data_IF_056337184042
#
_entry.id   IF_056337184042
#
_cell.length_a   1.000
_cell.length_b   1.000
_cell.length_c   1.000
_cell.angle_alpha   90.00
_cell.angle_beta   90.00
_cell.angle_gamma   90.00
#
_symmetry.space_group_name_H-M   'P 1'
#
loop_
_entity.id
_entity.type
_entity.pdbx_description
1 polymer ?
#
# COMPACT_ATOMS: atom_id res chain seq x y z
N UNK A 1 -9.39 -55.29 26.92
CA UNK A 1 -8.54 -55.76 25.52
C UNK A 1 -7.44 -54.79 25.29
N UNK A 2 -6.54 -54.01 25.80
CA UNK A 2 -5.34 -53.17 24.85
C UNK A 2 -5.02 -53.78 23.69
N UNK A 3 -5.53 -52.98 22.65
CA UNK A 3 -5.17 -53.61 21.44
C UNK A 3 -3.70 -53.17 21.25
N UNK A 4 -3.05 -54.06 20.78
CA UNK A 4 -1.02 -53.64 20.79
C UNK A 4 -1.04 -52.80 18.90
N UNK A 5 -0.37 -51.38 19.18
CA UNK A 5 -0.33 -50.87 18.05
C UNK A 5 0.27 -51.68 17.42
N UNK A 6 0.14 -51.48 16.12
CA UNK A 6 0.94 -52.19 15.03
C UNK A 6 2.31 -51.57 14.73
N UNK A 7 3.86 -53.57 14.28
CA UNK A 7 5.27 -52.92 14.69
C UNK A 7 5.09 -51.90 13.89
N UNK A 8 5.01 -51.81 12.73
CA UNK A 8 5.33 -50.44 11.65
C UNK A 8 5.11 -49.28 12.28
N UNK A 9 3.92 -48.76 13.21
CA UNK A 9 3.74 -47.86 13.47
C UNK A 9 4.82 -47.28 14.74
N UNK A 10 5.41 -48.32 15.61
CA UNK A 10 6.01 -47.92 16.56
C UNK A 10 7.61 -47.65 16.17
N UNK A 11 8.04 -48.47 14.68
CA UNK A 11 9.34 -47.97 13.73
C UNK A 11 9.09 -46.98 13.05
N UNK A 12 8.06 -46.40 12.56
CA UNK A 12 7.93 -45.01 11.47
C UNK A 12 7.33 -44.16 12.06
N UNK A 13 6.81 -43.80 13.38
CA UNK A 13 5.69 -42.41 13.77
C UNK A 13 6.57 -41.89 13.68
N UNK A 14 8.42 -41.96 14.79
CA UNK A 14 9.13 -40.86 14.90
C UNK A 14 9.57 -40.02 14.45
N UNK A 15 9.09 -40.68 12.55
CA UNK A 15 10.12 -40.06 11.34
C UNK A 15 9.15 -38.87 11.22
N UNK A 16 7.99 -38.91 11.27
CA UNK A 16 7.47 -37.98 10.83
C UNK A 16 7.97 -36.59 11.91
N UNK A 17 8.65 -36.31 12.71
CA UNK A 17 9.30 -35.58 13.22
C UNK A 17 10.09 -34.39 12.69
N UNK A 18 10.47 -35.29 11.80
CA UNK A 18 11.65 -34.37 10.71
C UNK A 18 10.77 -33.61 9.98
N UNK A 19 9.38 -33.59 9.70
CA UNK A 19 8.44 -33.08 8.76
C UNK A 19 8.37 -31.72 9.53
N UNK A 20 7.58 -30.49 8.70
CA UNK A 20 7.28 -28.99 9.60
C UNK A 20 6.44 -29.30 10.33
N UNK A 21 5.28 -29.80 10.01
CA UNK A 21 4.51 -29.81 11.25
C UNK A 21 4.87 -30.98 12.51
N UNK A 22 5.36 -31.62 12.27
CA UNK A 22 6.24 -32.41 13.86
C UNK A 22 7.24 -32.07 14.21
N UNK A 23 7.99 -31.16 13.29
CA UNK A 23 8.95 -30.45 14.39
C UNK A 23 8.20 -29.03 15.37
N UNK A 24 7.23 -28.79 14.60
CA UNK A 24 6.56 -27.59 15.20
C UNK A 24 6.00 -28.46 16.21
N UNK A 25 5.05 -29.58 16.38
CA UNK A 25 4.66 -30.33 17.47
C UNK A 25 5.41 -30.60 18.41
N UNK A 26 7.06 -30.74 18.19
CA UNK A 26 8.00 -30.93 19.09
C UNK A 26 8.15 -29.69 19.66
N UNK A 27 8.39 -28.64 19.02
CA UNK A 27 8.62 -27.55 19.90
C UNK A 27 7.40 -27.12 20.78
N UNK A 28 6.51 -27.03 20.31
CA UNK A 28 5.10 -26.73 21.63
C UNK A 28 5.05 -27.61 22.40
N UNK A 29 4.84 -29.19 21.89
CA UNK A 29 5.40 -30.24 23.23
C UNK A 29 6.61 -30.00 24.18
N UNK A 30 7.84 -29.15 23.95
CA UNK A 30 9.17 -29.04 24.52
C UNK A 30 8.72 -27.83 25.24
N UNK A 31 8.31 -26.49 24.91
CA UNK A 31 7.75 -25.18 25.12
C UNK A 31 6.61 -24.72 26.20
N UNK A 32 5.99 -25.60 25.91
CA UNK A 32 4.33 -25.29 26.13
C UNK A 32 3.71 -26.57 26.57
N UNK A 33 3.91 -27.48 27.25
CA UNK A 33 3.89 -28.73 27.58
C UNK A 33 2.68 -28.88 28.21
N UNK A 34 2.24 -28.23 29.21
CA UNK A 34 1.37 -27.67 30.03
C UNK A 34 -0.11 -26.60 30.05
N UNK A 35 0.35 -25.56 28.60
CA UNK A 35 -0.66 -25.01 28.45
C UNK A 35 -1.08 -25.64 26.67
N UNK A 36 -0.30 -26.39 26.27
CA UNK A 36 -0.89 -26.69 24.94
C UNK A 36 -1.00 -28.05 24.58
N UNK A 37 -2.44 -28.82 24.88
CA UNK A 37 -2.74 -29.89 24.64
C UNK A 37 -2.55 -30.80 23.54
N UNK A 38 -2.66 -31.82 23.17
CA UNK A 38 -1.90 -32.35 21.89
C UNK A 38 -3.49 -31.97 20.75
N UNK A 39 -4.75 -31.84 21.17
CA UNK A 39 -5.69 -31.18 20.36
C UNK A 39 -5.50 -29.96 19.74
N UNK A 40 -5.35 -29.34 20.75
CA UNK A 40 -4.74 -27.80 20.75
C UNK A 40 -3.74 -27.21 19.36
N UNK A 41 -2.57 -28.22 19.76
CA UNK A 41 -1.58 -28.64 19.56
C UNK A 41 -1.34 -28.56 17.91
N UNK A 42 -2.38 -29.72 17.71
CA UNK A 42 -2.42 -30.17 15.76
C UNK A 42 -3.27 -28.78 15.51
N UNK A 43 -4.11 -28.19 15.89
CA UNK A 43 -5.12 -27.28 15.15
C UNK A 43 -4.30 -25.82 15.26
N UNK A 44 -3.20 -25.53 16.13
CA UNK A 44 -2.41 -24.96 15.90
C UNK A 44 -1.18 -24.62 14.81
N UNK A 45 -0.69 -25.51 14.90
CA UNK A 45 0.12 -26.09 13.87
C UNK A 45 -0.31 -26.20 12.19
N UNK A 46 -1.84 -26.53 12.17
CA UNK A 46 -2.52 -26.50 10.62
C UNK A 46 -2.97 -25.10 10.49
N UNK A 47 -2.94 -23.96 11.74
CA UNK A 47 -3.21 -22.73 11.17
C UNK A 47 -2.47 -22.01 10.91
N UNK A 48 -0.82 -22.38 11.42
CA UNK A 48 0.28 -22.10 11.44
C UNK A 48 0.94 -22.06 10.02
N UNK A 49 0.62 -23.44 9.67
CA UNK A 49 1.31 -23.95 8.41
C UNK A 49 0.44 -22.91 7.15
N UNK A 50 -1.06 -22.66 7.59
CA UNK A 50 -1.69 -22.17 6.39
C UNK A 50 -1.39 -20.44 6.18
N UNK A 51 -1.25 -20.02 7.90
CA UNK A 51 -0.13 -18.73 7.68
C UNK A 51 0.97 -18.33 6.66
N UNK A 52 2.00 -19.35 7.21
CA UNK A 52 3.00 -19.60 6.12
C UNK A 52 3.27 -19.92 5.21
N UNK A 53 1.93 -20.62 4.74
CA UNK A 53 1.85 -21.14 2.91
C UNK A 53 1.04 -19.80 2.53
N UNK A 54 1.12 -18.62 3.23
CA UNK A 54 0.19 -17.41 2.62
C UNK A 54 1.38 -16.80 2.58
N UNK A 55 1.90 -16.63 3.32
CA UNK A 55 3.04 -15.49 3.54
C UNK A 55 4.39 -15.81 2.59
N UNK A 56 4.54 -16.93 2.48
CA UNK A 56 5.78 -17.38 1.64
C UNK A 56 5.12 -17.97 0.28
N UNK A 57 5.08 -17.41 -0.94
CA UNK A 57 5.42 -18.15 -1.96
C UNK A 57 6.50 -19.35 -2.14
N UNK A 58 5.75 -20.31 -2.88
CA UNK A 58 6.95 -21.01 -3.12
C UNK A 58 7.92 -20.70 -4.06
N UNK A 59 9.20 -20.98 -3.95
CA UNK A 59 10.76 -20.43 -4.65
C UNK A 59 10.18 -20.53 -6.06
N UNK A 60 9.86 -21.32 -6.77
CA UNK A 60 9.46 -21.54 -7.92
C UNK A 60 8.76 -20.28 -8.66
N UNK A 61 8.11 -19.62 -8.01
CA UNK A 61 7.51 -18.55 -8.66
C UNK A 61 8.12 -16.99 -8.44
N UNK A 62 9.27 -17.22 -8.16
CA UNK A 62 10.14 -16.10 -8.12
C UNK A 62 11.66 -16.06 -9.34
N UNK A 63 11.17 -15.03 -9.85
CA UNK A 63 12.28 -14.79 -11.09
C UNK A 63 13.47 -13.72 -10.57
N UNK A 64 14.48 -14.17 -11.15
CA UNK A 64 16.07 -12.90 -11.07
C UNK A 64 15.61 -11.91 -10.90
N UNK A 65 15.84 -10.94 -9.91
CA UNK A 65 15.50 -9.68 -9.94
C UNK A 65 14.01 -9.10 -8.97
N UNK A 66 13.66 -10.47 -8.84
CA UNK A 66 12.33 -10.09 -7.43
C UNK A 66 12.27 -10.27 -6.22
N UNK A 67 11.38 -9.87 -5.41
CA UNK A 67 11.85 -9.90 -4.02
C UNK A 67 10.52 -10.19 -3.25
N UNK A 68 9.37 -11.04 -2.60
CA UNK A 68 8.31 -11.41 -2.12
C UNK A 68 9.14 -10.14 -0.47
N UNK A 69 7.55 -8.92 -0.94
CA UNK A 69 7.51 -7.70 0.33
C UNK A 69 5.97 -8.10 0.78
N UNK A 70 5.63 -8.43 2.15
CA UNK A 70 4.30 -7.52 2.75
C UNK A 70 3.80 -6.12 3.01
N UNK A 71 2.92 -5.76 2.18
CA UNK A 71 2.43 -4.42 1.62
C UNK A 71 1.19 -4.39 2.42
N UNK A 72 0.23 -3.30 3.00
CA UNK A 72 -0.94 -2.98 3.59
C UNK A 72 -1.85 -3.02 2.05
N UNK A 73 -2.79 -4.55 2.27
CA UNK A 73 -3.78 -4.22 1.97
C UNK A 73 -4.72 -2.93 1.64
N UNK A 74 -5.23 -2.69 0.08
CA UNK A 74 -6.32 -2.31 -0.61
C UNK A 74 -7.14 -2.27 0.55
N UNK A 75 -7.83 -3.45 0.48
CA UNK A 75 -9.08 -3.10 1.43
C UNK A 75 -9.33 -3.53 3.09
N UNK A 76 -7.75 -2.34 3.67
CA UNK A 76 -7.59 -1.79 5.28
C UNK A 76 -6.72 -0.41 4.92
N UNK A 77 -7.20 0.02 5.72
CA UNK A 77 -6.39 1.71 6.14
C UNK A 77 -4.84 1.04 6.91
N UNK A 78 -4.06 1.45 6.61
CA UNK A 78 -2.54 1.59 7.18
C UNK A 78 -2.43 1.82 9.04
N UNK A 79 -3.65 2.96 9.26
CA UNK A 79 -3.88 3.38 10.82
C UNK A 79 -4.64 2.65 11.55
N UNK A 80 -5.36 1.04 10.64
CA UNK A 80 -6.39 0.79 11.93
C UNK A 80 -5.92 -0.04 12.66
N UNK A 81 -6.19 -0.33 14.10
CA UNK A 81 -5.49 -0.91 14.67
C UNK A 81 -4.94 -2.49 14.20
N UNK A 82 -5.99 -3.03 13.54
CA UNK A 82 -5.36 -4.50 12.35
C UNK A 82 -5.26 -4.25 11.61
N UNK A 83 -4.15 -3.52 10.75
CA UNK A 83 -4.42 -3.65 9.09
C UNK A 83 -3.74 -5.10 8.69
N UNK A 84 -4.47 -5.34 7.67
CA UNK A 84 -3.93 -6.45 6.97
C UNK A 84 -3.24 -6.34 5.74
N UNK A 85 -2.28 -7.18 5.69
CA UNK A 85 -1.04 -7.49 4.98
C UNK A 85 -1.39 -8.16 3.83
N UNK A 86 -0.93 -8.13 2.87
CA UNK A 86 -0.48 -8.75 1.64
C UNK A 86 0.73 -9.21 1.14
N UNK A 87 1.30 -10.28 0.88
CA UNK A 87 2.58 -10.76 0.18
C UNK A 87 2.71 -10.59 -1.17
N UNK A 88 3.43 -9.44 -1.94
CA UNK A 88 2.98 -9.15 -3.43
C UNK A 88 4.64 -9.69 -3.81
N UNK A 89 4.62 -9.68 -4.71
CA UNK A 89 6.07 -10.12 -5.51
C UNK A 89 5.83 -8.37 -6.64
N UNK A 90 7.69 -7.71 -6.43
CA UNK A 90 8.37 -6.86 -6.71
C UNK A 90 9.52 -7.04 -7.56
N UNK A 91 9.33 -6.74 -8.98
CA UNK A 91 10.57 -6.88 -9.23
C UNK A 91 11.39 -5.52 -9.36
N UNK A 92 12.20 -5.26 -8.29
CA UNK A 92 13.30 -4.78 -7.93
C UNK A 92 13.95 -4.54 -8.72
N UNK A 93 14.36 -5.05 -10.00
CA UNK A 93 15.31 -5.45 -11.07
C UNK A 93 14.97 -6.26 -12.02
N UNK A 94 14.93 -5.17 -12.99
CA UNK A 94 14.37 -5.98 -14.69
C UNK A 94 15.19 -5.97 -15.33
N UNK A 95 15.54 -6.57 -16.36
CA UNK A 95 16.56 -7.03 -17.07
C UNK A 95 16.53 -5.40 -18.23
N UNK A 96 14.82 -4.64 -19.06
CA UNK A 96 15.90 -3.89 -19.50
C UNK A 96 15.90 -2.99 -18.71
N UNK A 97 15.83 -2.74 -16.94
CA UNK A 97 16.73 -2.02 -16.53
C UNK A 97 18.39 -1.92 -17.01
N UNK A 98 19.03 -3.28 -16.55
CA UNK A 98 20.12 -3.09 -16.98
C UNK A 98 20.15 -2.92 -19.10
N UNK A 99 19.89 -2.97 -19.86
CA UNK A 99 19.70 -2.98 -21.50
C UNK A 99 19.86 -1.80 -21.22
N UNK A 100 18.52 -0.54 -20.51
CA UNK A 100 18.99 0.64 -20.47
C UNK A 100 20.13 1.57 -19.79
N UNK A 101 20.48 0.79 -18.83
CA UNK A 101 21.86 1.45 -17.98
C UNK A 101 23.19 1.64 -19.03
N UNK A 102 23.39 -0.05 -20.15
CA UNK A 102 24.08 -0.23 -21.07
C UNK A 102 24.06 1.14 -21.88
N UNK A 103 22.86 1.31 -22.61
CA UNK A 103 23.22 2.40 -23.24
C UNK A 103 23.17 3.79 -22.61
N UNK A 104 23.59 4.22 -21.44
CA UNK A 104 23.93 5.24 -21.12
C UNK A 104 23.06 5.95 -20.33
N UNK A 105 21.49 5.25 -20.08
CA UNK A 105 20.52 6.21 -19.15
C UNK A 105 21.01 6.31 -17.98
N UNK A 106 20.89 7.28 -17.57
CA UNK A 106 20.83 7.50 -15.87
C UNK A 106 20.26 6.80 -15.27
N UNK A 107 21.17 6.31 -13.96
CA UNK A 107 20.12 5.20 -12.85
C UNK A 107 19.10 5.94 -12.28
N UNK A 108 19.06 7.43 -12.02
CA UNK A 108 17.65 8.09 -11.61
C UNK A 108 16.57 8.38 -12.30
N UNK A 109 16.91 8.13 -13.79
CA UNK A 109 15.51 7.62 -14.66
C UNK A 109 15.31 6.20 -14.22
N UNK A 110 16.38 5.58 -14.50
CA UNK A 110 15.74 3.86 -13.86
C UNK A 110 15.33 3.78 -13.18
N UNK A 111 15.68 4.32 -11.60
CA UNK A 111 15.21 4.17 -10.55
C UNK A 111 13.82 4.70 -10.90
N UNK A 112 13.14 5.83 -11.01
CA UNK A 112 11.65 6.55 -11.28
C UNK A 112 10.83 5.63 -12.17
N UNK A 113 11.10 4.82 -13.16
CA UNK A 113 10.37 3.74 -13.84
C UNK A 113 10.77 2.54 -12.71
N UNK A 114 11.37 2.15 -12.54
CA UNK A 114 10.81 0.55 -11.71
C UNK A 114 10.53 1.62 -10.40
N UNK A 115 10.05 2.71 -9.65
CA UNK A 115 9.16 2.86 -9.03
C UNK A 115 7.62 2.23 -8.78
N UNK A 116 7.57 3.12 -10.54
CA UNK A 116 6.29 2.84 -11.09
C UNK A 116 6.15 1.49 -11.07
N UNK A 117 7.07 1.26 -11.30
CA UNK A 117 6.75 -0.60 -11.89
C UNK A 117 6.37 -1.55 -10.61
N UNK A 118 7.16 -1.60 -9.53
CA UNK A 118 6.63 -1.86 -8.11
C UNK A 118 4.98 -1.16 -7.59
N UNK A 119 4.90 -0.03 -7.85
CA UNK A 119 3.71 0.72 -7.19
C UNK A 119 2.67 -0.34 -7.81
N UNK A 120 2.52 -0.15 -9.36
CA UNK A 120 1.67 -1.15 -10.26
C UNK A 120 1.70 -2.52 -10.01
N UNK A 121 2.63 -3.03 -9.65
CA UNK A 121 2.54 -4.83 -9.30
C UNK A 121 1.85 -4.84 -7.76
N UNK A 122 2.26 -4.21 -6.69
CA UNK A 122 1.68 -3.85 -5.22
C UNK A 122 0.11 -3.87 -5.70
N UNK A 123 -0.20 -2.60 -6.57
CA UNK A 123 -1.68 -2.71 -6.20
C UNK A 123 -2.59 -3.65 -7.33
N UNK A 124 -1.75 -3.99 -8.33
CA UNK A 124 -2.72 -5.74 -8.98
C UNK A 124 -2.66 -6.47 -8.17
N UNK A 125 -1.84 -6.87 -7.00
CA UNK A 125 -2.19 -7.96 -6.24
C UNK A 125 -2.20 -7.64 -4.99
N UNK A 126 -3.73 -6.44 -5.16
CA UNK A 126 -4.37 -6.11 -3.95
C UNK A 126 -3.68 -5.31 -2.69
N UNK A 127 -2.22 -5.01 -2.50
CA UNK A 127 -1.68 -4.49 -1.44
C UNK A 127 -0.52 -2.60 -2.29
N UNK A 128 -0.29 -2.14 -1.44
CA UNK A 128 -0.27 -0.66 -1.22
C UNK A 128 1.06 -0.89 -0.87
N UNK A 129 1.96 0.04 -1.58
CA UNK A 129 3.72 0.46 -1.00
C UNK A 129 2.94 1.86 -0.78
N UNK A 130 3.83 1.96 0.53
CA UNK A 130 4.34 3.68 1.23
C UNK A 130 5.56 4.30 1.20
N UNK A 131 5.58 5.25 0.63
CA UNK A 131 7.17 5.72 0.55
C UNK A 131 7.88 4.90 0.83
N UNK A 132 7.55 5.10 2.40
CA UNK A 132 8.68 4.23 3.68
C UNK A 132 8.93 2.67 2.84
N UNK A 133 8.36 2.10 2.70
CA UNK A 133 8.90 0.66 2.28
C UNK A 133 9.22 0.84 0.64
N UNK A 134 8.92 1.66 0.14
CA UNK A 134 9.89 2.08 -1.30
C UNK A 134 11.41 2.55 -0.60
N UNK A 135 11.09 3.59 0.08
CA UNK A 135 12.78 4.01 0.43
C UNK A 135 13.56 2.98 1.28
N UNK A 136 12.91 1.61 2.29
CA UNK A 136 13.28 0.74 3.27
C UNK A 136 13.79 -0.29 1.76
N UNK A 137 13.58 -0.58 0.64
CA UNK A 137 13.78 -1.33 -0.07
C UNK A 137 14.75 -0.91 -1.21
N UNK A 138 15.08 0.55 -1.27
CA UNK A 138 16.35 1.00 -2.30
C UNK A 138 17.38 2.18 -1.03
N UNK A 139 16.98 1.62 0.08
CA UNK A 139 18.53 2.41 1.17
C UNK A 139 17.94 3.93 0.75
N UNK A 140 16.63 4.13 0.83
CA UNK A 140 16.29 6.18 0.22
C UNK A 140 15.74 6.78 1.55
N UNK A 141 15.54 7.57 1.28
CA UNK A 141 14.66 8.39 2.96
C UNK A 141 13.15 8.60 1.28
N UNK A 142 12.34 8.13 2.14
CA UNK A 142 10.83 8.28 1.34
C UNK A 142 10.72 9.98 1.17
N UNK A 143 11.08 10.58 1.43
CA UNK A 143 11.09 12.16 0.64
C UNK A 143 11.64 11.58 -0.74
N UNK A 144 12.50 11.61 -0.72
CA UNK A 144 13.57 11.29 -1.69
C UNK A 144 12.58 10.67 -3.02
N UNK A 145 11.90 9.13 -2.24
CA UNK A 145 11.05 8.67 -3.46
C UNK A 145 10.03 9.21 -4.00
N UNK A 146 9.08 10.21 -3.17
CA UNK A 146 8.14 10.81 -2.96
C UNK A 146 8.64 11.83 -4.31
N UNK A 147 9.68 12.33 -3.87
CA UNK A 147 10.35 13.26 -5.29
C UNK A 147 10.45 12.48 -6.47
N UNK A 148 11.16 11.47 -6.92
CA UNK A 148 10.86 10.54 -7.55
C UNK A 148 9.28 10.33 -8.31
N UNK A 149 8.23 9.96 -7.61
CA UNK A 149 7.26 9.76 -8.23
C UNK A 149 6.54 10.95 -8.00
N UNK A 150 6.45 12.03 -7.93
CA UNK A 150 5.57 13.31 -8.14
C UNK A 150 6.29 13.78 -9.75
N UNK A 151 7.55 13.30 -9.68
CA UNK A 151 7.89 13.83 -11.13
C UNK A 151 7.29 13.50 -12.09
N UNK A 152 7.67 11.74 -11.89
CA UNK A 152 6.60 10.84 -13.07
C UNK A 152 4.84 11.04 -13.04
N UNK A 153 4.30 11.51 -11.86
CA UNK A 153 3.13 12.02 -11.71
C UNK A 153 2.57 13.13 -12.81
N UNK A 154 3.71 14.20 -12.64
CA UNK A 154 3.41 15.44 -13.28
C UNK A 154 3.61 15.14 -14.82
N UNK A 155 4.75 14.52 -14.88
CA UNK A 155 5.56 14.21 -16.53
C UNK A 155 4.20 13.55 -16.82
N UNK A 156 3.14 12.62 -16.45
CA UNK A 156 2.48 12.08 -17.57
C UNK A 156 1.13 12.28 -17.16
N UNK A 157 0.70 13.12 -16.64
CA UNK A 157 -0.66 13.44 -15.88
C UNK A 157 -1.40 12.06 -15.04
N UNK A 158 -0.76 11.47 -14.73
CA UNK A 158 -1.33 10.15 -13.97
C UNK A 158 -0.97 10.18 -12.28
N UNK A 159 -1.60 9.52 -11.55
CA UNK A 159 -1.95 9.88 -10.06
C UNK A 159 -1.33 7.58 -9.97
N UNK A 160 -0.51 7.35 -9.47
CA UNK A 160 0.23 6.51 -9.13
C UNK A 160 -0.68 5.38 -8.09
N UNK A 161 -1.05 4.44 -7.32
CA UNK A 161 -1.87 3.59 -6.69
C UNK A 161 -0.88 3.68 -5.44
N UNK A 162 -1.14 3.93 -4.23
CA UNK A 162 -0.27 4.42 -3.15
C UNK A 162 -0.79 4.67 -2.24
N UNK A 163 -0.38 4.43 -0.71
CA UNK A 163 -1.16 4.50 0.55
C UNK A 163 -1.40 6.31 0.64
N UNK A 164 -1.19 7.06 0.20
CA UNK A 164 -1.74 8.30 0.75
C UNK A 164 -2.27 8.78 -0.26
N UNK A 165 -2.32 8.54 -2.01
CA UNK A 165 -3.05 8.84 -2.60
C UNK A 165 -4.52 7.60 -2.57
N UNK A 166 -4.90 6.86 -2.20
CA UNK A 166 -5.91 5.86 -2.28
C UNK A 166 -6.82 5.95 -0.58
N UNK A 167 -5.90 5.42 0.54
CA UNK A 167 -6.34 6.03 1.52
C UNK A 167 -6.02 7.23 2.57
N UNK A 168 -5.80 8.26 1.66
CA UNK A 168 -5.88 9.74 2.17
C UNK A 168 -4.59 9.89 3.46
N UNK A 169 -3.84 8.94 3.73
CA UNK A 169 -2.92 8.87 4.42
C UNK A 169 -1.47 9.67 4.00
N UNK A 170 -1.40 10.92 4.56
CA UNK A 170 -0.38 11.52 4.90
C UNK A 170 -0.69 12.83 4.15
N UNK A 171 0.56 13.43 4.07
CA UNK A 171 0.18 15.19 3.44
C UNK A 171 -0.32 15.23 2.20
N UNK A 172 -0.69 14.47 1.48
CA UNK A 172 -1.18 14.45 -0.17
C UNK A 172 -2.20 15.96 -0.29
N UNK A 173 -1.94 16.74 0.07
CA UNK A 173 -2.65 17.68 -0.07
C UNK A 173 -2.72 18.17 -2.18
N UNK A 174 -1.75 17.97 -2.46
CA UNK A 174 -1.60 17.92 -3.99
C UNK A 174 -3.12 17.52 -4.70
N UNK A 175 -3.21 16.26 -4.02
CA UNK A 175 -4.14 15.03 -4.51
C UNK A 175 -5.50 15.60 -4.59
N UNK A 176 -5.92 15.66 -3.41
CA UNK A 176 -7.45 16.67 -2.88
C UNK A 176 -7.42 17.78 -3.56
N UNK A 177 -6.54 18.82 -4.05
CA UNK A 177 -6.35 19.76 -4.63
C UNK A 177 -6.37 19.52 -6.27
N UNK A 178 -5.80 18.33 -6.45
CA UNK A 178 -6.19 18.16 -8.04
C UNK A 178 -7.05 17.23 -8.87
N UNK A 179 -8.57 16.43 -7.44
CA UNK A 179 -9.37 16.44 -7.63
C UNK A 179 -9.93 17.46 -7.95
N UNK A 180 -9.97 18.19 -7.10
CA UNK A 180 -11.03 19.60 -6.83
C UNK A 180 -10.85 20.30 -8.43
N UNK A 181 -9.49 20.59 -9.05
CA UNK A 181 -9.17 21.21 -9.44
C UNK A 181 -9.36 20.34 -11.37
N UNK A 182 -10.08 19.27 -11.03
CA UNK A 182 -10.49 18.55 -12.83
C UNK A 182 -11.56 18.89 -12.68
N UNK A 183 -12.17 18.98 -11.30
CA UNK A 183 -13.95 19.47 -11.27
C UNK A 183 -14.31 20.24 -11.87
N UNK A 184 -13.49 21.48 -10.96
CA UNK A 184 -13.68 22.87 -10.94
C UNK A 184 -13.48 23.74 -12.05
N UNK A 185 -12.04 23.60 -12.75
CA UNK A 185 -11.45 24.27 -13.77
C UNK A 185 -11.51 22.92 -14.94
N UNK A 186 -11.33 21.81 -14.86
CA UNK A 186 -11.78 21.12 -16.11
C UNK A 186 -12.86 20.94 -16.55
N UNK A 187 -14.11 21.35 -15.64
CA UNK A 187 -15.31 20.95 -15.70
C UNK A 187 -15.57 19.49 -16.07
N UNK A 188 -14.80 18.12 -15.87
CA UNK A 188 -14.77 17.16 -15.48
C UNK A 188 -15.99 16.55 -14.24
N UNK A 189 -16.79 15.63 -15.25
CA UNK A 189 -18.02 14.70 -14.54
C UNK A 189 -17.25 13.93 -12.92
N UNK A 190 -17.76 14.35 -11.58
CA UNK A 190 -16.96 13.83 -10.60
C UNK A 190 -16.81 12.35 -10.43
N UNK A 191 -17.92 11.57 -11.61
CA UNK A 191 -17.77 10.10 -11.64
C UNK A 191 -16.60 9.60 -12.20
N UNK A 192 -16.27 10.19 -13.45
CA UNK A 192 -15.25 10.56 -14.53
C UNK A 192 -13.91 10.63 -13.89
N UNK A 193 -13.74 11.88 -12.81
CA UNK A 193 -12.92 12.07 -12.01
C UNK A 193 -12.34 11.31 -11.12
N UNK A 194 -13.33 10.42 -10.34
CA UNK A 194 -13.18 8.84 -9.39
C UNK A 194 -12.37 7.82 -10.22
N UNK A 195 -13.09 7.74 -11.64
CA UNK A 195 -12.55 6.62 -11.78
C UNK A 195 -10.87 6.70 -12.52
N UNK A 196 -10.33 8.28 -13.04
CA UNK A 196 -8.85 8.55 -13.19
C UNK A 196 -8.07 8.47 -11.83
N UNK A 197 -9.03 8.54 -11.06
CA UNK A 197 -7.65 9.17 -9.43
C UNK A 197 -7.96 7.65 -8.67
N UNK A 198 -8.39 6.77 -9.42
CA UNK A 198 -8.69 5.76 -8.48
C UNK A 198 -9.24 5.87 -7.15
N UNK A 199 -10.75 6.79 -6.81
CA UNK A 199 -10.52 6.99 -5.72
C UNK A 199 -12.36 6.08 -5.47
N UNK A 200 -13.15 6.08 -4.50
CA UNK A 200 -14.16 6.30 -4.25
C UNK A 200 -15.27 7.10 -4.33
N UNK A 201 -16.05 7.62 -4.96
CA UNK A 201 -17.43 8.65 -5.33
C UNK A 201 -17.29 9.31 -3.76
N UNK A 202 -17.49 8.68 -2.60
CA UNK A 202 -17.75 9.11 -1.07
C UNK A 202 -16.59 10.02 -0.58
N UNK A 203 -15.30 9.41 -1.48
CA UNK A 203 -14.32 10.06 -1.30
C UNK A 203 -13.77 11.51 -1.80
N UNK A 204 -14.32 11.16 -3.39
CA UNK A 204 -14.93 12.69 -4.04
C UNK A 204 -15.92 13.60 -3.34
N UNK A 205 -17.24 13.33 -3.04
CA UNK A 205 -17.81 14.28 -2.58
C UNK A 205 -17.16 14.82 -1.41
N UNK A 206 -16.79 13.66 -0.68
CA UNK A 206 -15.92 14.71 0.48
C UNK A 206 -14.86 15.83 0.39
N UNK A 207 -14.07 16.06 -0.53
CA UNK A 207 -13.44 16.75 -1.39
C UNK A 207 -14.22 17.72 -1.50
N UNK A 208 -15.18 17.66 -2.49
CA UNK A 208 -16.39 18.69 -3.19
C UNK A 208 -16.45 19.62 -1.62
N UNK A 209 -17.32 18.58 -0.97
CA UNK A 209 -17.89 19.62 0.14
C UNK A 209 -16.85 19.99 1.27
N UNK A 210 -15.79 19.92 1.08
CA UNK A 210 -14.73 20.53 2.17
C UNK A 210 -14.08 22.04 0.92
N UNK A 211 -14.08 21.73 -0.11
CA UNK A 211 -13.71 22.81 -1.30
C UNK A 211 -15.36 24.07 -1.07
N UNK A 212 -16.26 23.59 -1.15
CA UNK A 212 -17.34 24.49 -0.71
C UNK A 212 -17.79 25.30 0.32
N UNK A 213 -17.18 24.53 1.73
CA UNK A 213 -16.92 25.46 2.68
C UNK A 213 -16.05 26.51 2.85
N UNK A 214 -14.93 26.13 2.27
CA UNK A 214 -13.74 26.80 1.49
C UNK A 214 -13.84 28.31 0.77
N UNK A 215 -15.02 27.76 0.02
CA UNK A 215 -15.15 28.84 -1.67
C UNK A 215 -16.68 29.80 -0.39
N UNK A 216 -17.51 29.07 0.32
CA UNK A 216 -17.91 30.09 0.87
C UNK A 216 -17.64 30.97 2.46
N UNK A 217 -16.54 30.86 3.06
CA UNK A 217 -15.68 31.49 3.70
C UNK A 217 -14.72 32.18 3.27
N UNK A 218 -14.24 32.27 1.94
CA UNK A 218 -13.66 32.93 1.01
C UNK A 218 -14.56 33.97 0.50
N UNK A 219 -15.62 33.68 0.07
CA UNK A 219 -16.80 34.49 -0.26
C UNK A 219 -17.20 35.76 0.43
N UNK A 220 -16.79 35.44 1.86
CA UNK A 220 -17.30 35.99 2.98
C UNK A 220 -16.39 36.54 3.53
N UNK A 221 -15.18 36.72 2.76
CA UNK A 221 -13.86 37.97 3.30
C UNK A 221 -13.32 37.20 4.39
N UNK A 222 -13.46 36.06 4.97
CA UNK A 222 -12.79 35.42 5.73
C UNK A 222 -11.18 35.58 5.24
N UNK A 223 -10.17 35.41 6.15
CA UNK A 223 -8.56 34.68 6.74
C UNK A 223 -8.29 33.76 6.61
N UNK A 224 -7.35 33.50 5.74
CA UNK A 224 -7.06 31.36 6.23
C UNK A 224 -7.06 31.03 6.98
N UNK A 225 -6.78 31.79 8.49
CA UNK A 225 -6.75 31.17 10.10
C UNK A 225 -7.95 30.79 10.49
N UNK A 226 -9.31 31.90 9.92
CA UNK A 226 -10.63 31.77 10.23
C UNK A 226 -10.73 30.62 9.10
N UNK A 227 -10.90 30.30 8.30
CA UNK A 227 -10.92 29.38 7.44
C UNK A 227 -10.82 27.59 7.87
N UNK A 228 -9.12 27.70 8.20
CA UNK A 228 -8.86 26.53 8.64
C UNK A 228 -9.44 26.05 10.10
N UNK A 229 -9.90 26.70 10.59
CA UNK A 229 -10.08 26.67 11.83
C UNK A 229 -11.81 26.03 11.73
N UNK A 230 -12.47 26.89 11.21
CA UNK A 230 -14.11 26.57 10.71
C UNK A 230 -13.78 25.43 9.98
N UNK A 231 -13.06 25.00 9.34
CA UNK A 231 -13.52 24.34 8.24
C UNK A 231 -12.88 22.82 8.88
N UNK A 232 -11.73 22.85 10.11
CA UNK A 232 -11.18 21.68 10.32
C UNK A 232 -9.72 21.35 9.56
N UNK A 233 -9.40 22.09 7.94
CA UNK A 233 -8.77 21.67 7.39
C UNK A 233 -7.60 22.18 7.41
N UNK A 234 -6.38 21.72 7.35
CA UNK A 234 -5.26 21.98 7.39
C UNK A 234 -4.92 23.55 6.08
N UNK A 235 -4.29 24.83 7.04
CA UNK A 235 -4.17 25.37 6.85
C UNK A 235 -3.58 25.46 5.46
N UNK A 236 -2.39 24.51 5.13
CA UNK A 236 -1.85 24.21 3.68
C UNK A 236 -3.06 24.12 2.10
N UNK A 237 -3.89 22.71 2.85
CA UNK A 237 -5.48 22.81 1.96
C UNK A 237 -5.67 23.98 1.38
N UNK A 238 -6.10 24.69 2.54
CA UNK A 238 -7.17 25.87 2.48
C UNK A 238 -6.53 26.92 1.79
N UNK A 239 -5.34 26.94 1.71
CA UNK A 239 -4.79 28.01 0.82
C UNK A 239 -4.42 27.44 -1.39
N UNK A 240 -4.49 26.20 -0.95
CA UNK A 240 -4.16 25.46 -2.42
C UNK A 240 -5.78 25.68 -2.56
N UNK A 241 -6.83 25.55 -1.98
CA UNK A 241 -8.48 25.46 -2.58
C UNK A 241 -8.65 27.32 -2.91
N UNK A 242 -8.23 28.02 -1.95
CA UNK A 242 -8.06 29.37 -2.29
C UNK A 242 -7.45 29.82 -4.10
N UNK A 243 -6.50 28.77 -4.01
CA UNK A 243 -5.64 28.99 -5.43
C UNK A 243 -6.30 28.72 -6.65
N UNK A 244 -7.06 28.15 -6.71
CA UNK A 244 -8.20 27.09 -7.23
C UNK A 244 -9.27 27.87 -7.69
N UNK A 245 -9.82 28.85 -6.66
CA UNK A 245 -10.47 29.41 -6.76
C UNK A 245 -11.05 30.67 -7.53
N UNK A 246 -9.62 31.54 -7.43
CA UNK A 246 -8.97 32.67 -7.80
C UNK A 246 -8.64 32.10 -9.36
N UNK A 247 -8.19 31.08 -9.67
CA UNK A 247 -8.14 30.68 -11.44
C UNK A 247 -9.24 30.19 -11.90
N UNK A 248 -10.65 30.32 -10.93
CA UNK A 248 -12.04 29.84 -11.33
C UNK A 248 -12.09 31.48 -11.64
N UNK A 249 -12.13 32.14 -10.99
CA UNK A 249 -12.66 33.36 -10.74
C UNK A 249 -12.21 34.37 -12.55
N UNK A 250 -10.54 33.82 -12.63
CA UNK A 250 -10.16 34.80 -14.05
C UNK A 250 -10.63 33.78 -15.23
N UNK A 251 -10.80 32.44 -15.25
CA UNK A 251 -11.50 32.07 -16.72
C UNK A 251 -12.97 32.24 -16.57
N UNK A 252 -13.77 33.20 -16.17
CA UNK A 252 -15.14 33.29 -16.24
C UNK A 252 -15.10 34.65 -16.32
#
# INVERSE_FOLDING_TARGET
LMIKSPDYVKRFNSAKARFLKGSLNSFFKGEFPKLIGPILRTKLIDELVKVIEKILPLKDHLKPGQIVWNVVSISTRADCPNPRFVPVTLTIIDEEDIARLTKGIPMSEIMKQAIVRIIQEAYRQGGLLSMRDIGLLTWRYGTAISQYRKKYEKEHDVTLPHTGSLQDMGSCISHKSMIIRKIEVDKKDPYTVAKETNHSMLAVDRYIKDFNRVRLCHQDGKDDNFISLATGLNKYVVNEYIKILEICQNNA
#
